data_IF_427476075097
#
_entry.id   IF_427476075097
#
_cell.length_a   1.000
_cell.length_b   1.000
_cell.length_c   1.000
_cell.angle_alpha   90.00
_cell.angle_beta   90.00
_cell.angle_gamma   90.00
#
_symmetry.space_group_name_H-M   'P 1'
#
loop_
_entity.id
_entity.type
_entity.pdbx_description
1 polymer ?
#
# COMPACT_ATOMS: atom_id res chain seq x y z
N UNK A 1 -9.31 14.26 14.95
CA UNK A 1 -9.34 13.77 13.88
C UNK A 1 -8.45 12.26 13.84
N UNK A 2 -7.06 12.30 13.80
CA UNK A 2 -6.07 11.38 14.69
C UNK A 2 -6.37 10.10 15.16
N UNK A 3 -7.10 10.46 16.14
CA UNK A 3 -7.48 9.53 17.44
C UNK A 3 -8.52 8.21 16.83
N UNK A 4 -9.33 9.19 15.86
CA UNK A 4 -10.34 8.25 15.30
C UNK A 4 -9.76 7.31 13.86
N UNK A 5 -8.67 8.02 13.12
CA UNK A 5 -8.07 6.85 12.30
C UNK A 5 -7.20 5.83 12.94
N UNK A 6 -6.36 6.64 14.12
CA UNK A 6 -5.72 5.77 14.97
C UNK A 6 -6.70 4.50 15.16
N UNK A 7 -8.21 4.53 15.95
CA UNK A 7 -8.25 3.36 16.48
C UNK A 7 -9.02 2.96 15.68
N UNK A 8 -9.84 2.93 14.75
CA UNK A 8 -10.20 2.12 13.58
C UNK A 8 -9.17 2.08 12.81
N UNK A 9 -7.57 2.14 12.53
CA UNK A 9 -7.26 0.94 12.22
C UNK A 9 -6.45 0.17 12.78
N UNK A 10 -6.45 0.36 14.48
CA UNK A 10 -5.98 -0.75 15.59
C UNK A 10 -7.45 -1.69 15.11
N UNK A 11 -8.30 -1.31 14.92
CA UNK A 11 -9.42 -2.55 15.16
C UNK A 11 -10.03 -3.45 13.76
N UNK A 12 -9.24 -2.80 12.50
CA UNK A 12 -8.92 -3.24 11.41
C UNK A 12 -8.27 -3.98 11.75
N UNK A 13 -6.98 -3.85 11.91
CA UNK A 13 -5.81 -4.92 12.50
C UNK A 13 -6.48 -5.63 13.70
N UNK A 14 -7.17 -5.85 14.45
CA UNK A 14 -7.02 -6.78 15.04
C UNK A 14 -8.49 -7.67 14.75
N UNK A 15 -8.73 -7.09 13.90
CA UNK A 15 -10.28 -8.04 13.24
C UNK A 15 -10.27 -8.26 11.74
N UNK A 16 -8.81 -8.06 11.32
CA UNK A 16 -8.62 -8.03 9.91
C UNK A 16 -9.47 -9.60 9.20
N UNK A 17 -9.17 -10.96 10.08
CA UNK A 17 -9.80 -11.79 9.10
C UNK A 17 -11.31 -11.95 9.37
N UNK A 18 -11.82 -11.84 10.45
CA UNK A 18 -13.24 -11.23 10.39
C UNK A 18 -14.18 -10.14 9.48
N UNK A 19 -13.26 -8.85 9.49
CA UNK A 19 -13.66 -8.35 8.39
C UNK A 19 -14.12 -8.39 7.30
N UNK A 20 -12.56 -9.04 6.55
CA UNK A 20 -12.52 -9.89 5.41
C UNK A 20 -13.77 -10.79 4.99
N UNK A 21 -14.45 -11.77 5.96
CA UNK A 21 -15.46 -12.50 5.25
C UNK A 21 -16.40 -11.61 4.77
N UNK A 22 -16.49 -10.38 5.05
CA UNK A 22 -17.34 -9.83 4.36
C UNK A 22 -16.67 -8.07 2.69
N UNK A 23 -16.53 -9.13 1.89
CA UNK A 23 -15.52 -8.83 1.12
C UNK A 23 -16.44 -7.44 0.59
N UNK A 24 -17.45 -6.86 0.37
CA UNK A 24 -18.68 -5.98 0.18
C UNK A 24 -17.41 -4.21 1.36
N UNK A 25 -16.85 -4.99 1.81
CA UNK A 25 -15.92 -3.65 3.02
C UNK A 25 -14.65 -3.37 2.67
N UNK A 26 -14.26 -4.33 1.47
CA UNK A 26 -12.89 -4.05 1.38
C UNK A 26 -12.36 -3.01 0.66
N UNK A 27 -13.22 -2.34 -0.14
CA UNK A 27 -12.67 -1.29 -0.82
C UNK A 27 -13.40 -0.11 -0.30
N UNK A 28 -14.03 0.34 0.64
CA UNK A 28 -13.83 1.49 1.58
C UNK A 28 -12.95 1.40 2.39
N UNK A 29 -12.90 0.19 3.13
CA UNK A 29 -11.33 0.08 4.04
C UNK A 29 -10.36 0.31 3.34
N UNK A 30 -9.38 0.28 2.27
CA UNK A 30 -8.94 0.32 1.59
C UNK A 30 -8.71 1.70 1.25
N UNK A 31 -9.89 2.84 0.86
CA UNK A 31 -10.09 3.93 0.70
C UNK A 31 -9.52 4.73 1.99
N UNK A 32 -9.75 4.07 3.47
CA UNK A 32 -9.67 4.60 4.30
C UNK A 32 -8.38 4.60 5.22
N UNK A 33 -7.62 3.37 4.57
CA UNK A 33 -6.87 3.13 4.91
C UNK A 33 -5.65 4.12 4.11
N UNK A 34 -5.87 4.18 2.99
CA UNK A 34 -5.13 4.92 1.87
C UNK A 34 -4.97 6.73 2.32
N UNK A 35 -6.50 6.90 2.80
CA UNK A 35 -6.53 8.39 3.29
C UNK A 35 -5.69 9.00 4.19
N UNK A 36 -5.89 7.76 5.36
CA UNK A 36 -4.91 7.77 6.46
C UNK A 36 -3.51 7.88 6.56
N UNK A 37 -3.07 7.43 5.59
CA UNK A 37 -1.67 7.62 5.19
C UNK A 37 -1.30 8.99 4.33
N UNK A 38 -2.09 8.95 3.18
CA UNK A 38 -1.90 10.13 2.40
C UNK A 38 -1.93 11.72 3.03
N UNK A 39 -3.31 11.64 4.03
CA UNK A 39 -3.13 13.02 4.44
C UNK A 39 -2.24 12.47 6.15
N UNK A 40 -1.34 11.64 6.37
CA UNK A 40 -0.69 11.55 7.24
C UNK A 40 -1.09 11.73 8.79
N UNK A 41 -2.34 11.20 8.96
CA UNK A 41 -3.63 11.46 9.92
C UNK A 41 -2.88 10.46 10.94
N UNK A 42 -2.40 9.58 10.66
CA UNK A 42 -1.82 8.16 11.21
C UNK A 42 -1.21 7.12 10.67
N UNK A 43 -0.53 7.77 10.00
CA UNK A 43 0.52 6.57 9.29
C UNK A 43 0.90 5.39 9.71
N UNK A 44 1.29 5.26 10.37
CA UNK A 44 1.94 4.22 11.06
C UNK A 44 0.94 3.22 11.70
N UNK A 45 -0.16 3.25 12.36
CA UNK A 45 -1.51 2.86 12.58
C UNK A 45 -1.92 2.18 10.82
N UNK A 46 -2.24 2.72 9.79
CA UNK A 46 -2.76 3.16 8.84
C UNK A 46 -2.23 1.91 7.90
N UNK A 47 -0.94 2.31 7.96
CA UNK A 47 0.31 1.38 7.05
C UNK A 47 0.20 -0.30 7.96
N UNK A 48 0.28 0.17 8.86
CA UNK A 48 0.45 -1.39 9.56
C UNK A 48 -1.14 -2.69 9.67
N UNK A 49 -2.04 -1.72 9.26
CA UNK A 49 -3.38 -2.33 9.08
C UNK A 49 -3.92 -2.86 7.55
N UNK A 50 -2.59 -1.83 7.02
CA UNK A 50 -3.24 -2.08 5.46
C UNK A 50 -2.44 -3.60 5.29
N UNK A 51 -0.93 -3.59 5.47
CA UNK A 51 0.06 -5.04 5.63
C UNK A 51 -0.79 -6.41 6.43
N UNK A 52 -1.21 -6.05 7.30
CA UNK A 52 -1.78 -7.01 7.90
C UNK A 52 -3.38 -7.35 6.99
N UNK A 53 -3.95 -6.53 6.65
CA UNK A 53 -5.14 -7.38 5.33
C UNK A 53 -4.51 -7.96 4.69
N UNK A 54 -3.63 -7.28 3.79
CA UNK A 54 -2.90 -7.91 3.01
C UNK A 54 -2.44 -9.47 3.35
N UNK A 55 -1.90 -9.73 4.32
CA UNK A 55 -1.21 -10.86 5.04
C UNK A 55 -2.51 -12.08 4.99
N UNK A 56 -3.43 -11.23 5.95
CA UNK A 56 -4.63 -12.17 6.17
C UNK A 56 -5.78 -12.47 5.37
N UNK A 57 -5.38 -11.63 3.80
CA UNK A 57 -6.59 -11.33 2.86
C UNK A 57 -6.34 -11.59 1.20
N UNK A 58 -5.24 -11.94 0.97
CA UNK A 58 -4.81 -12.28 -0.24
C UNK A 58 -5.26 -12.55 -1.28
N UNK A 59 -5.71 -13.68 -1.14
CA UNK A 59 -7.10 -14.66 -1.92
C UNK A 59 -8.07 -13.86 -2.65
N UNK A 60 -9.01 -12.84 -1.88
CA UNK A 60 -10.12 -12.24 -2.19
C UNK A 60 -9.74 -10.64 -2.79
N UNK A 61 -8.31 -10.04 -2.56
CA UNK A 61 -7.82 -8.89 -2.99
C UNK A 61 -8.19 -8.42 -4.73
N UNK A 62 -8.53 -9.59 -5.48
CA UNK A 62 -8.30 -9.33 -6.98
C UNK A 62 -9.29 -8.67 -8.02
N UNK A 63 -10.07 -8.20 -7.09
CA UNK A 63 -11.16 -6.82 -7.67
C UNK A 63 -10.54 -5.97 -8.10
N UNK A 64 -10.18 -5.16 -9.45
CA UNK A 64 -9.36 -4.67 -10.21
C UNK A 64 -9.22 -3.10 -9.29
N UNK A 65 -10.59 -3.07 -8.71
CA UNK A 65 -10.80 -1.75 -8.24
C UNK A 65 -9.77 -1.69 -7.02
N UNK A 66 -9.90 -2.96 -6.67
CA UNK A 66 -9.05 -2.93 -5.50
C UNK A 66 -7.41 -2.82 -5.48
N UNK A 67 -7.17 -3.47 -6.45
CA UNK A 67 -5.91 -3.31 -7.14
C UNK A 67 -5.40 -1.85 -7.34
N UNK A 68 -6.15 -1.01 -8.05
CA UNK A 68 -5.95 0.25 -8.36
C UNK A 68 -5.46 1.23 -7.19
N UNK A 69 -6.38 0.90 -6.11
CA UNK A 69 -6.16 1.67 -5.11
C UNK A 69 -4.60 1.38 -4.47
N UNK A 70 -4.11 0.43 -4.41
CA UNK A 70 -2.85 0.12 -4.05
C UNK A 70 -1.70 0.38 -4.65
N UNK A 71 -2.21 0.85 -5.70
CA UNK A 71 -0.75 1.03 -6.69
C UNK A 71 -1.16 2.61 -6.33
N UNK A 72 -2.15 2.87 -6.25
CA UNK A 72 -2.07 4.27 -6.53
C UNK A 72 -1.51 4.87 -5.10
N UNK A 73 -1.25 4.22 -3.80
CA UNK A 73 -1.01 4.39 -2.69
C UNK A 73 0.71 4.01 -3.01
N UNK A 74 1.21 3.65 -3.56
CA UNK A 74 2.75 2.82 -4.04
C UNK A 74 3.03 3.78 -4.79
N UNK A 75 2.46 3.97 -6.08
CA UNK A 75 3.28 5.41 -7.07
C UNK A 75 3.38 6.58 -5.86
N UNK A 76 2.66 6.83 -4.91
CA UNK A 76 2.14 8.14 -4.09
C UNK A 76 2.91 7.78 -3.21
N UNK A 77 3.98 6.99 -2.86
CA UNK A 77 4.73 6.90 -1.58
C UNK A 77 5.88 8.20 -2.15
N UNK A 78 6.25 8.39 -2.94
CA UNK A 78 7.72 9.12 -3.36
C UNK A 78 7.16 10.66 -2.82
N UNK A 79 5.86 10.89 -2.57
CA UNK A 79 5.34 12.34 -2.58
C UNK A 79 4.31 12.43 -1.21
N UNK A 80 4.72 11.37 -0.65
CA UNK A 80 3.94 11.20 1.05
C UNK A 80 5.45 10.89 1.55
N UNK A 81 5.57 12.14 2.37
CA UNK A 81 6.91 12.05 3.70
C UNK A 81 6.19 11.44 4.65
N UNK A 82 6.47 9.72 4.57
CA UNK A 82 6.67 8.88 5.60
C UNK A 82 7.78 8.91 6.01
N UNK A 83 7.56 8.28 7.78
CA UNK A 83 8.44 7.54 8.55
C UNK A 83 9.27 6.04 7.83
N UNK A 84 10.59 5.96 7.45
CA UNK A 84 11.18 5.01 6.93
C UNK A 84 10.25 3.59 7.32
N UNK A 85 9.93 3.01 8.39
CA UNK A 85 9.10 2.07 9.39
C UNK A 85 7.89 1.66 8.32
N UNK A 86 7.04 2.88 8.43
CA UNK A 86 5.61 2.97 7.49
C UNK A 86 5.43 2.47 6.26
N UNK A 87 6.75 3.40 5.70
CA UNK A 87 6.74 2.92 4.47
C UNK A 87 7.47 1.38 3.72
N UNK A 88 8.14 0.99 4.58
CA UNK A 88 8.24 -0.42 4.54
C UNK A 88 7.43 -1.29 5.01
N UNK A 89 6.04 -0.24 5.55
CA UNK A 89 4.96 -1.62 6.36
C UNK A 89 3.72 -1.70 4.56
N UNK A 90 3.87 -0.45 3.91
CA UNK A 90 3.50 0.19 2.58
C UNK A 90 3.70 -1.14 1.69
N UNK A 91 5.13 -0.98 1.34
CA UNK A 91 6.12 -2.16 0.65
C UNK A 91 5.82 -3.53 0.71
N UNK A 92 5.78 -3.67 2.08
CA UNK A 92 5.23 -5.04 2.43
C UNK A 92 4.24 -5.12 1.77
N UNK A 93 2.91 -4.59 2.26
CA UNK A 93 1.69 -4.68 1.82
C UNK A 93 1.43 -5.08 -0.02
N UNK A 94 2.30 -3.86 -0.45
CA UNK A 94 2.42 -4.00 -2.00
C UNK A 94 3.13 -5.36 -2.01
N UNK A 95 3.57 -5.99 -1.65
CA UNK A 95 5.03 -7.20 -2.00
C UNK A 95 4.04 -8.20 -2.01
N UNK A 96 2.89 -8.24 -0.88
CA UNK A 96 2.15 -9.27 -0.85
C UNK A 96 1.24 -9.57 -2.45
N UNK A 97 0.12 -8.20 -2.45
CA UNK A 97 -0.27 -8.71 -3.82
C UNK A 97 0.61 -9.20 -5.08
N UNK A 98 1.88 -8.39 -4.91
CA UNK A 98 2.49 -8.60 -6.29
C UNK A 98 2.47 -10.05 -6.07
N UNK A 99 2.84 -10.87 -5.04
CA UNK A 99 2.95 -12.07 -5.00
C UNK A 99 1.72 -13.46 -5.15
N UNK A 100 0.62 -12.81 -4.79
CA UNK A 100 -0.55 -12.93 -5.21
C UNK A 100 -1.22 -13.01 -6.63
N UNK A 101 -0.76 -11.87 -7.34
CA UNK A 101 -1.24 -12.34 -8.64
C UNK A 101 -1.01 -12.91 -9.51
N UNK A 102 -1.37 -14.17 -10.11
CA UNK A 102 -1.34 -15.10 -11.25
C UNK A 102 -0.95 -14.92 -12.18
N UNK A 103 -1.64 -14.02 -12.76
CA UNK A 103 -1.64 -13.14 -13.82
C UNK A 103 -0.45 -12.50 -14.24
N UNK A 104 0.35 -12.72 -14.78
CA UNK A 104 2.22 -12.38 -15.52
C UNK A 104 1.87 -11.39 -15.94
N UNK A 105 0.85 -11.17 -16.85
CA UNK A 105 1.06 -9.40 -17.64
C UNK A 105 0.39 -8.22 -16.68
N UNK A 106 -0.80 -8.68 -15.67
CA UNK A 106 -1.06 -7.57 -14.80
C UNK A 106 0.23 -7.83 -13.82
N UNK A 107 0.89 -8.62 -13.31
CA UNK A 107 1.52 -7.99 -12.38
C UNK A 107 2.71 -7.53 -12.61
N UNK A 108 3.50 -7.96 -14.47
CA UNK A 108 4.07 -7.16 -14.84
C UNK A 108 3.93 -5.60 -15.16
N UNK A 109 3.26 -5.54 -15.61
CA UNK A 109 2.44 -4.00 -15.85
C UNK A 109 2.46 -3.37 -13.99
N UNK A 110 2.10 -3.83 -13.15
CA UNK A 110 1.94 -3.34 -11.83
C UNK A 110 3.65 -2.88 -11.22
N UNK A 111 4.04 -3.81 -11.79
CA UNK A 111 5.79 -3.55 -11.30
C UNK A 111 6.23 -2.64 -11.59
N UNK A 112 6.31 -2.61 -13.30
CA UNK A 112 6.38 -1.60 -14.23
C UNK A 112 6.15 -0.10 -13.81
N UNK A 113 5.09 0.34 -13.16
CA UNK A 113 4.57 1.44 -12.68
C UNK A 113 4.97 1.63 -11.49
N UNK A 114 4.61 0.33 -10.69
CA UNK A 114 5.00 0.90 -8.96
C UNK A 114 6.95 1.55 -9.03
N UNK A 115 7.80 0.89 -9.62
CA UNK A 115 9.36 0.74 -9.67
C UNK A 115 9.44 2.06 -10.70
N UNK A 116 8.54 2.66 -11.23
CA UNK A 116 8.93 3.58 -12.86
C UNK A 116 9.82 4.72 -11.59
N UNK A 117 9.38 5.86 -10.78
CA UNK A 117 9.68 6.82 -10.09
C UNK A 117 11.15 6.01 -9.39
N UNK A 118 11.34 4.96 -9.01
CA UNK A 118 12.40 4.61 -8.29
C UNK A 118 13.41 4.24 -9.66
N UNK A 119 13.05 3.67 -10.45
CA UNK A 119 14.00 3.74 -11.54
C UNK A 119 13.92 5.11 -11.67
N UNK A 120 13.58 6.01 -12.01
CA UNK A 120 14.11 7.50 -12.75
C UNK A 120 14.70 7.97 -11.64
N UNK A 121 14.77 7.65 -10.20
CA UNK A 121 15.49 8.26 -9.38
C UNK A 121 16.65 7.67 -8.88
N UNK A 122 16.68 6.66 -9.23
CA UNK A 122 18.17 5.68 -8.92
C UNK A 122 18.72 6.05 -10.67
N UNK A 123 18.49 6.70 -11.67
CA UNK A 123 18.76 7.27 -12.99
C UNK A 123 19.34 8.18 -12.90
N UNK A 124 18.71 9.74 -12.06
CA UNK A 124 19.21 11.07 -11.60
C UNK A 124 20.30 10.73 -10.88
N UNK A 125 20.75 9.74 -9.58
CA UNK A 125 21.80 10.02 -8.94
C UNK A 125 22.92 9.37 -9.61
N UNK A 126 22.65 8.26 -10.24
CA UNK A 126 23.65 7.60 -11.49
C UNK A 126 24.59 8.58 -12.29
N UNK A 127 23.38 9.58 -13.32
CA UNK A 127 23.71 10.44 -13.95
C UNK A 127 25.09 11.34 -13.09
N UNK A 128 24.21 12.15 -12.04
CA UNK A 128 24.77 13.10 -11.33
C UNK A 128 26.18 12.69 -10.58
N UNK A 129 26.13 11.40 -10.37
CA UNK A 129 27.90 10.57 -9.81
C UNK A 129 28.67 10.46 -11.00
N UNK A 130 28.61 10.80 -11.69
CA UNK A 130 29.41 11.00 -12.85
C UNK A 130 29.93 12.37 -13.37
N UNK A 131 29.54 13.45 -12.31
CA UNK A 131 29.80 14.53 -12.57
C UNK A 131 30.67 15.11 -11.48
N UNK A 132 31.34 14.39 -10.28
CA UNK A 132 31.94 14.16 -9.42
C UNK A 132 33.69 13.38 -9.34
#
# INVERSE_FOLDING_TARGET
MCTLHRSLANVVDSYSMWIYVFQTIAKPLLLFLAAGISETLSPSSCASALRKIFEDASAVMYEPANLEILIWIGEGLENIHLPLEDEEEVVSAVSLICGSIYNKELMRNLLARLLSSSFEAIGKFVNNSHCL
#
